data_IF_157378057956
#
_entry.id   IF_157378057956
#
_cell.length_a   1.000
_cell.length_b   1.000
_cell.length_c   1.000
_cell.angle_alpha   90.00
_cell.angle_beta   90.00
_cell.angle_gamma   90.00
#
_symmetry.space_group_name_H-M   'P 1'
#
loop_
_entity.id
_entity.type
_entity.pdbx_description
1 polymer ?
#
# COMPACT_ATOMS: atom_id res chain seq x y z
N UNK A 1 33.34 -2.67 17.16
CA UNK A 1 33.00 -2.38 16.12
C UNK A 1 31.47 -3.75 16.20
N UNK A 2 30.44 -2.85 15.65
CA UNK A 2 29.19 -4.20 15.90
C UNK A 2 28.12 -3.13 14.90
N UNK A 3 28.14 -3.53 13.34
CA UNK A 3 26.75 -3.77 12.26
C UNK A 3 27.28 -5.15 11.35
N UNK A 4 26.61 -5.68 11.56
CA UNK A 4 26.24 -6.96 10.68
C UNK A 4 24.74 -7.55 10.80
N UNK A 5 23.96 -6.39 10.52
CA UNK A 5 22.56 -7.28 10.02
C UNK A 5 22.19 -7.15 9.27
N UNK A 6 21.49 -8.56 8.12
CA UNK A 6 20.93 -8.48 7.01
C UNK A 6 19.82 -8.71 7.34
N UNK A 7 18.44 -8.31 7.83
CA UNK A 7 17.47 -8.88 7.73
C UNK A 7 16.67 -7.83 6.74
N UNK A 8 16.10 -8.29 5.68
CA UNK A 8 15.40 -8.03 4.75
C UNK A 8 15.71 -7.55 3.74
N UNK A 9 16.82 -7.82 2.63
CA UNK A 9 17.38 -7.62 1.50
C UNK A 9 15.98 -7.86 0.19
N UNK A 10 15.45 -6.07 0.08
CA UNK A 10 14.41 -6.26 -0.55
C UNK A 10 15.26 -5.95 -2.43
N UNK A 11 15.30 -6.92 -3.04
CA UNK A 11 15.33 -6.87 -4.54
C UNK A 11 13.73 -6.61 -5.34
N UNK A 12 13.52 -5.60 -5.87
CA UNK A 12 12.24 -5.20 -6.65
C UNK A 12 12.49 -5.70 -8.11
N UNK A 13 11.57 -6.22 -8.26
CA UNK A 13 11.03 -6.74 -9.97
C UNK A 13 10.70 -5.71 -10.99
N UNK A 14 11.01 -6.06 -12.09
CA UNK A 14 10.19 -5.22 -12.95
C UNK A 14 8.63 -5.16 -13.03
N UNK A 15 8.54 -3.72 -12.79
CA UNK A 15 6.94 -4.03 -12.38
C UNK A 15 6.83 -1.88 -12.52
N UNK A 16 5.24 -2.17 -12.65
CA UNK A 16 4.71 -0.91 -12.74
C UNK A 16 3.18 -0.68 -12.44
N UNK A 17 2.41 0.02 -11.61
CA UNK A 17 1.24 0.21 -10.73
C UNK A 17 0.62 1.84 -11.58
N UNK A 18 -0.29 1.55 -11.97
CA UNK A 18 -1.00 3.15 -12.06
C UNK A 18 -2.35 3.24 -11.23
N UNK A 19 -2.80 3.78 -10.53
CA UNK A 19 -4.15 4.01 -11.01
C UNK A 19 -5.02 4.66 -9.28
N UNK A 20 -6.20 4.27 -9.19
CA UNK A 20 -6.64 5.25 -8.01
C UNK A 20 -8.08 4.64 -7.51
N UNK A 21 -8.71 4.50 -6.12
CA UNK A 21 -9.91 4.20 -6.37
C UNK A 21 -10.09 3.99 -4.84
N UNK A 22 -11.54 3.51 -4.06
CA UNK A 22 -11.76 4.28 -3.16
C UNK A 22 -12.36 2.50 -2.25
N UNK A 23 -12.12 1.85 -1.19
CA UNK A 23 -12.21 0.79 -0.24
C UNK A 23 -13.52 1.00 0.47
N UNK A 24 -14.63 0.40 0.63
CA UNK A 24 -15.95 0.98 1.47
C UNK A 24 -15.64 -0.69 2.34
N UNK A 25 -15.57 -0.44 3.34
CA UNK A 25 -15.37 -1.42 4.89
C UNK A 25 -17.37 -1.23 5.76
N UNK A 26 -18.43 -1.82 5.20
CA UNK A 26 -19.35 -1.94 5.94
C UNK A 26 -19.21 -2.28 7.30
N UNK A 27 -18.48 -2.96 7.42
CA UNK A 27 -18.58 -3.91 8.65
C UNK A 27 -17.50 -4.73 8.65
N UNK A 28 -16.40 -4.55 9.89
CA UNK A 28 -15.41 -5.63 10.15
C UNK A 28 -16.15 -7.07 10.41
N UNK A 29 -15.09 -7.90 10.80
CA UNK A 29 -15.85 -9.48 11.95
C UNK A 29 -16.15 -8.77 13.31
N UNK A 30 -15.70 -7.78 13.84
CA UNK A 30 -15.91 -7.62 14.97
C UNK A 30 -17.23 -6.51 15.23
N UNK A 31 -18.02 -6.15 13.88
CA UNK A 31 -19.29 -5.85 13.93
C UNK A 31 -19.27 -4.29 14.55
N UNK A 32 -18.42 -3.83 14.64
CA UNK A 32 -18.41 -2.62 15.11
C UNK A 32 -17.34 -1.40 14.72
N UNK A 33 -16.45 -1.98 13.80
CA UNK A 33 -15.58 -1.39 13.17
C UNK A 33 -16.16 -0.82 11.57
N UNK A 34 -15.74 0.13 11.26
CA UNK A 34 -15.80 0.27 9.53
C UNK A 34 -15.49 1.79 8.97
N UNK A 35 -15.45 1.91 7.95
CA UNK A 35 -14.60 3.03 7.82
C UNK A 35 -14.70 3.01 5.82
N UNK A 36 -14.11 3.92 5.41
CA UNK A 36 -13.05 4.05 3.80
C UNK A 36 -11.86 4.19 3.86
N UNK A 37 -11.59 4.06 2.97
CA UNK A 37 -10.31 4.18 2.86
C UNK A 37 -9.74 4.44 1.03
N UNK A 38 -9.04 5.51 0.44
CA UNK A 38 -8.47 5.58 -1.01
C UNK A 38 -7.04 5.65 -1.21
N UNK A 39 -6.79 4.73 -1.92
CA UNK A 39 -5.34 4.12 -2.37
C UNK A 39 -5.36 5.55 -3.78
N UNK A 40 -4.50 5.64 -4.02
CA UNK A 40 -3.54 6.46 -5.10
C UNK A 40 -2.83 6.17 -5.55
N UNK A 41 -2.18 5.28 -6.81
CA UNK A 41 -0.86 5.38 -6.70
C UNK A 41 -0.64 5.47 -8.38
N UNK A 42 1.16 5.65 -8.34
CA UNK A 42 1.55 5.90 -9.52
C UNK A 42 3.39 5.29 -9.59
N UNK A 43 3.75 4.33 -9.77
CA UNK A 43 4.97 3.87 -9.33
C UNK A 43 4.93 2.68 -10.32
N UNK A 44 6.79 2.45 -10.29
CA UNK A 44 7.49 1.78 -11.38
C UNK A 44 8.69 1.63 -10.75
N UNK A 45 9.50 0.44 -11.33
CA UNK A 45 11.09 -0.03 -11.69
C UNK A 45 11.67 -0.86 -12.51
N UNK A 46 12.46 -0.25 -13.25
CA UNK A 46 13.10 -1.57 -14.20
C UNK A 46 14.28 -1.56 -13.93
N UNK A 47 15.11 -2.17 -13.82
CA UNK A 47 16.88 -2.86 -13.20
C UNK A 47 17.53 -2.11 -14.19
N UNK A 48 17.11 -2.15 -15.61
CA UNK A 48 17.48 -1.53 -16.68
C UNK A 48 17.90 -0.17 -16.77
N UNK A 49 16.56 0.50 -16.21
CA UNK A 49 16.98 2.23 -16.40
C UNK A 49 16.93 2.89 -15.01
N UNK A 50 16.64 2.04 -13.87
CA UNK A 50 16.43 2.68 -12.79
C UNK A 50 17.25 2.22 -11.38
N UNK A 51 17.70 2.87 -10.95
CA UNK A 51 18.48 2.54 -9.27
C UNK A 51 17.68 2.14 -8.40
N UNK A 52 16.71 2.60 -8.30
CA UNK A 52 15.75 2.19 -6.97
C UNK A 52 14.38 2.35 -7.64
N UNK A 53 13.29 1.85 -6.96
CA UNK A 53 11.82 2.03 -7.19
C UNK A 53 11.01 3.69 -7.11
N UNK A 54 10.38 4.17 -8.02
CA UNK A 54 10.41 5.57 -8.02
C UNK A 54 8.78 5.67 -8.27
N UNK A 55 8.41 6.40 -7.99
CA UNK A 55 7.01 7.38 -8.02
C UNK A 55 6.36 7.76 -6.30
N UNK A 56 4.66 7.57 -6.84
CA UNK A 56 4.37 8.43 -5.84
C UNK A 56 3.02 7.35 -5.33
N UNK A 57 2.60 7.15 -4.13
CA UNK A 57 1.71 6.55 -3.25
C UNK A 57 1.13 7.32 -2.06
N UNK A 58 -0.22 7.37 -2.35
CA UNK A 58 -1.00 8.55 -1.35
C UNK A 58 -2.08 7.17 -0.69
N UNK A 59 -2.44 7.37 0.50
CA UNK A 59 -3.26 6.56 1.29
C UNK A 59 -4.15 7.45 1.87
N UNK A 60 -5.34 7.47 1.77
CA UNK A 60 -6.56 8.03 3.13
C UNK A 60 -7.23 7.16 3.49
N UNK A 61 -7.11 7.41 4.73
CA UNK A 61 -8.13 6.69 5.77
C UNK A 61 -9.10 7.42 6.58
N UNK A 62 -9.97 6.96 7.02
CA UNK A 62 -10.97 7.37 7.59
C UNK A 62 -11.80 6.26 8.25
N UNK A 63 -11.00 5.25 8.65
CA UNK A 63 -11.00 4.10 9.52
C UNK A 63 -11.78 4.21 11.14
N UNK A 64 -12.37 3.53 11.54
CA UNK A 64 -12.87 3.80 13.00
C UNK A 64 -11.90 3.00 13.96
N UNK A 65 -11.46 2.46 13.94
CA UNK A 65 -10.07 1.54 14.34
C UNK A 65 -8.82 1.60 14.42
N UNK A 66 -8.46 2.96 13.28
CA UNK A 66 -6.97 3.51 12.78
C UNK A 66 -7.13 5.01 12.88
N UNK A 67 -5.82 5.22 12.67
CA UNK A 67 -6.05 6.94 13.17
C UNK A 67 -6.41 7.16 11.43
N UNK A 68 -6.99 8.58 11.59
CA UNK A 68 -7.68 9.40 10.28
C UNK A 68 -6.74 10.54 9.63
N UNK A 69 -6.57 10.33 8.33
CA UNK A 69 -5.73 11.14 7.61
C UNK A 69 -5.23 10.47 6.41
N UNK A 70 -3.90 11.18 6.01
CA UNK A 70 -3.24 10.83 5.25
C UNK A 70 -1.84 10.47 5.01
N UNK A 71 -1.66 9.30 4.44
CA UNK A 71 -0.05 9.25 4.56
C UNK A 71 0.38 9.05 3.04
N UNK A 72 1.67 9.81 2.83
CA UNK A 72 2.46 9.70 1.64
C UNK A 72 3.60 9.09 1.84
N UNK A 73 3.54 8.08 0.51
CA UNK A 73 5.23 7.98 0.29
C UNK A 73 5.95 8.74 0.76
N UNK A 74 7.33 8.60 1.07
CA UNK A 74 8.68 9.36 0.92
C UNK A 74 9.59 8.44 0.29
N UNK A 75 9.35 7.39 0.71
CA UNK A 75 10.27 6.27 -0.28
C UNK A 75 9.74 5.23 -0.63
N UNK A 76 10.17 4.45 -1.73
CA UNK A 76 9.22 3.42 -2.22
C UNK A 76 11.20 2.47 -2.19
N UNK A 77 10.73 1.58 -1.43
CA UNK A 77 11.82 0.72 -0.85
C UNK A 77 11.62 -0.63 -1.61
N UNK A 78 10.66 -1.68 -1.98
CA UNK A 78 10.41 -2.52 -2.50
C UNK A 78 8.91 -2.47 -3.50
N UNK A 79 9.25 -2.55 -4.78
CA UNK A 79 8.04 -2.68 -5.47
C UNK A 79 8.51 -4.16 -6.15
N UNK A 80 7.17 -5.20 -6.18
CA UNK A 80 7.22 -6.88 -6.59
C UNK A 80 5.94 -6.92 -7.19
N UNK A 81 5.73 -7.23 -8.57
CA UNK A 81 4.68 -8.01 -8.84
C UNK A 81 4.66 -9.59 -9.05
N UNK A 82 3.84 -10.14 -9.08
CA UNK A 82 3.46 -11.45 -10.05
C UNK A 82 2.15 -12.01 -10.11
N UNK A 83 1.99 -13.14 -10.63
CA UNK A 83 0.90 -13.53 -11.27
C UNK A 83 0.43 -12.95 -12.55
N UNK A 84 0.63 -13.64 -13.38
CA UNK A 84 -0.29 -13.58 -15.21
C UNK A 84 -1.35 -13.57 -15.44
N UNK A 85 -2.26 -13.76 -14.85
CA UNK A 85 -4.06 -13.39 -14.79
C UNK A 85 -4.61 -12.94 -14.22
N UNK A 86 -3.60 -12.44 -13.27
CA UNK A 86 -3.73 -11.70 -11.71
C UNK A 86 -3.01 -11.19 -11.51
N UNK A 87 -2.53 -9.94 -12.04
CA UNK A 87 -1.06 -9.69 -11.42
C UNK A 87 -1.43 -8.67 -9.98
N UNK A 88 -0.55 -9.21 -8.90
CA UNK A 88 -0.34 -8.97 -7.74
C UNK A 88 0.76 -8.17 -7.42
N UNK A 89 0.67 -6.67 -7.00
CA UNK A 89 1.78 -5.91 -6.26
C UNK A 89 1.96 -5.99 -5.15
N UNK A 90 3.04 -5.57 -4.54
CA UNK A 90 3.36 -5.65 -3.05
C UNK A 90 4.49 -3.91 -3.35
N UNK A 91 4.15 -3.35 -2.11
CA UNK A 91 5.09 -2.20 -1.76
C UNK A 91 5.37 -2.14 -0.82
N UNK A 92 6.54 -1.92 0.20
CA UNK A 92 6.91 -0.81 0.84
C UNK A 92 7.86 0.50 1.19
N UNK A 93 7.80 0.81 1.94
CA UNK A 93 8.86 1.74 2.32
C UNK A 93 8.38 2.63 3.22
N UNK A 94 8.60 4.11 3.03
CA UNK A 94 8.90 5.05 4.33
C UNK A 94 7.59 5.95 4.14
N UNK A 95 6.98 6.49 5.11
CA UNK A 95 5.40 7.50 5.41
C UNK A 95 6.17 8.70 5.38
N UNK A 96 5.31 9.76 5.26
CA UNK A 96 5.30 11.21 6.26
C UNK A 96 3.77 11.04 6.21
N UNK A 97 2.71 11.81 7.10
CA UNK A 97 1.32 12.15 7.80
C UNK A 97 1.10 13.26 8.18
N UNK A 98 -0.33 13.55 7.67
CA UNK A 98 -1.23 14.80 8.71
C UNK A 98 -1.75 14.68 9.55
N UNK A 99 -1.49 12.75 10.06
CA UNK A 99 -2.30 12.45 11.30
C UNK A 99 -1.88 13.03 12.52
N UNK A 100 -2.60 13.60 13.36
CA UNK A 100 -2.43 13.80 14.50
C UNK A 100 -3.20 12.71 15.57
N UNK A 101 -1.74 11.88 15.92
CA UNK A 101 -1.59 10.92 16.73
C UNK A 101 -0.76 11.58 18.23
N UNK A 102 -1.43 11.11 18.91
CA UNK A 102 -0.31 11.64 20.75
C UNK A 102 0.20 10.59 20.84
N UNK A 103 1.46 10.29 20.96
CA UNK A 103 2.76 10.63 21.26
C UNK A 103 2.69 10.77 19.72
N UNK A 104 3.36 11.97 18.67
CA UNK A 104 3.08 12.25 17.19
C UNK A 104 4.43 10.50 16.71
N UNK A 105 3.88 10.81 15.17
CA UNK A 105 3.49 9.77 14.67
C UNK A 105 5.37 9.27 14.73
N UNK A 106 6.01 8.45 14.77
CA UNK A 106 7.69 8.72 14.15
C UNK A 106 7.97 7.33 13.51
N UNK A 107 8.66 7.54 13.05
CA UNK A 107 9.09 6.47 11.79
C UNK A 107 7.75 5.30 10.90
N UNK A 108 7.75 6.19 10.46
CA UNK A 108 6.01 5.76 9.48
C UNK A 108 6.39 5.31 8.55
N UNK A 109 6.05 3.54 8.38
CA UNK A 109 6.32 3.08 7.30
C UNK A 109 4.89 2.13 7.12
N UNK A 110 5.05 2.05 5.39
CA UNK A 110 4.06 1.51 4.84
C UNK A 110 4.16 0.11 4.43
N UNK A 111 2.90 -0.65 4.49
CA UNK A 111 2.75 -2.22 3.57
C UNK A 111 1.52 -1.74 2.46
N UNK A 112 1.48 -2.30 1.46
CA UNK A 112 0.75 -1.91 0.67
C UNK A 112 0.54 -3.79 -0.79
N UNK A 113 -0.28 -4.28 -0.68
CA UNK A 113 -0.62 -5.10 -1.89
C UNK A 113 -1.88 -4.43 -2.58
N UNK A 114 -1.59 -4.55 -4.00
CA UNK A 114 -3.27 -4.71 -4.44
C UNK A 114 -2.69 -5.98 -5.83
N UNK A 115 -3.99 -6.62 -6.03
CA UNK A 115 -4.35 -7.78 -6.60
C UNK A 115 -5.37 -7.07 -7.53
N UNK A 116 -4.81 -7.15 -9.25
CA UNK A 116 -5.13 -6.44 -10.54
C UNK A 116 -6.14 -7.43 -11.14
N UNK A 117 -7.63 -7.59 -10.77
CA UNK A 117 -8.59 -8.18 -11.16
C UNK A 117 -9.02 -8.09 -12.39
N UNK A 118 -10.11 -8.33 -13.50
CA UNK A 118 -10.63 -8.58 -14.76
C UNK A 118 -11.73 -7.27 -14.42
N UNK A 119 -11.58 -6.43 -14.90
CA UNK A 119 -12.36 -5.20 -15.37
C UNK A 119 -13.80 -5.14 -15.94
N UNK A 120 -14.36 -6.37 -15.85
CA UNK A 120 -15.32 -6.82 -16.53
C UNK A 120 -16.88 -5.95 -15.47
N UNK A 121 -18.18 -5.63 -16.23
CA UNK A 121 -18.70 -5.16 -15.33
C UNK A 121 -19.35 -5.72 -14.07
N UNK A 122 -19.10 -7.44 -14.23
CA UNK A 122 -19.76 -8.18 -13.85
C UNK A 122 -18.21 -9.30 -12.81
N UNK A 123 -17.25 -8.77 -13.19
CA UNK A 123 -15.95 -9.49 -12.64
C UNK A 123 -15.54 -8.81 -11.65
N UNK A 124 -14.72 -9.61 -10.68
CA UNK A 124 -14.00 -9.61 -9.65
C UNK A 124 -13.32 -8.23 -9.27
N UNK A 125 -13.91 -6.91 -8.33
CA UNK A 125 -12.76 -5.88 -8.10
C UNK A 125 -11.59 -6.21 -7.62
N UNK A 126 -11.04 -5.27 -8.26
CA UNK A 126 -9.56 -5.11 -7.62
C UNK A 126 -9.48 -5.40 -5.72
N UNK A 127 -8.76 -5.84 -5.60
CA UNK A 127 -8.40 -6.15 -3.93
C UNK A 127 -7.74 -5.39 -3.66
N UNK A 128 -7.54 -4.74 -2.42
CA UNK A 128 -6.72 -3.14 -1.75
C UNK A 128 -6.32 -3.29 -0.59
N UNK A 129 -5.26 -4.26 -0.45
CA UNK A 129 -4.54 -3.89 1.20
C UNK A 129 -3.55 -3.29 1.49
N UNK A 130 -3.57 -2.49 2.66
CA UNK A 130 -2.70 -1.90 3.44
C UNK A 130 -2.37 -1.70 4.90
N UNK A 131 -0.91 -1.59 5.38
CA UNK A 131 -0.61 -1.57 6.88
C UNK A 131 0.59 -0.35 7.02
N UNK A 132 -0.13 0.65 7.83
CA UNK A 132 0.84 1.40 8.26
C UNK A 132 1.66 1.46 9.90
N UNK A 133 2.89 1.58 9.91
CA UNK A 133 3.46 1.45 11.19
C UNK A 133 3.74 2.57 11.66
N UNK A 134 3.88 2.17 13.09
CA UNK A 134 5.60 3.40 13.16
C UNK A 134 6.64 2.35 13.75
N UNK A 135 7.91 3.52 14.30
CA UNK A 135 9.21 2.63 14.45
C UNK A 135 9.44 1.33 15.26
N UNK A 136 8.45 1.31 15.95
CA UNK A 136 8.07 0.72 16.88
C UNK A 136 7.34 -1.16 16.50
N UNK A 137 6.83 -0.93 15.02
CA UNK A 137 6.13 -2.01 14.67
C UNK A 137 4.47 -1.61 14.94
N UNK A 138 4.37 -1.20 15.58
CA UNK A 138 2.93 -0.56 16.51
C UNK A 138 1.84 -0.02 15.30
N UNK A 139 1.03 -0.84 15.08
CA UNK A 139 0.05 -0.27 14.14
C UNK A 139 -1.06 0.44 13.59
N UNK A 140 -1.06 1.87 13.21
CA UNK A 140 -1.10 3.04 13.03
C UNK A 140 -2.67 2.85 12.32
N UNK A 141 -2.47 2.26 11.12
CA UNK A 141 -4.00 2.23 10.27
C UNK A 141 -3.52 0.92 9.47
N UNK A 142 -5.20 0.61 8.96
CA UNK A 142 -5.10 -0.48 8.05
C UNK A 142 -6.94 -0.79 7.13
N UNK A 143 -6.63 -1.63 6.40
CA UNK A 143 -7.72 -1.78 5.47
C UNK A 143 -7.61 -2.48 4.25
N UNK A 144 -8.26 -4.09 4.24
CA UNK A 144 -8.35 -4.32 3.09
C UNK A 144 -9.47 -4.44 2.38
N UNK A 145 -10.11 -4.73 1.27
CA UNK A 145 -10.98 -5.08 0.69
C UNK A 145 -11.76 -4.73 -1.09
N UNK A 146 -12.64 -4.99 -1.38
CA UNK A 146 -12.58 -4.78 -3.33
C UNK A 146 -12.59 -3.10 -3.33
N UNK A 147 -11.93 -2.84 -4.74
CA UNK A 147 -11.92 -1.50 -4.39
C UNK A 147 -12.89 -0.94 -5.47
N UNK A 148 -13.28 0.07 -5.09
CA UNK A 148 -14.15 0.95 -5.95
C UNK A 148 -13.60 1.30 -6.93
N UNK A 149 -12.85 1.63 -8.16
CA UNK A 149 -12.03 2.50 -8.87
C UNK A 149 -10.91 0.61 -9.54
N UNK A 150 -9.86 1.63 -9.75
CA UNK A 150 -8.93 0.76 -10.82
C UNK A 150 -7.75 0.77 -10.80
N UNK A 151 -6.89 0.12 -10.59
CA UNK A 151 -5.28 0.27 -10.87
C UNK A 151 -4.97 -1.16 -11.28
N UNK A 152 -4.27 -0.18 -12.43
CA UNK A 152 -3.51 -1.21 -13.43
C UNK A 152 -2.29 -1.79 -12.82
N UNK A 153 -1.96 -3.31 -12.77
CA UNK A 153 -0.61 -3.64 -12.42
C UNK A 153 -0.40 -4.30 -13.36
N UNK A 154 1.04 -3.79 -13.90
CA UNK A 154 2.06 -4.11 -15.30
C UNK A 154 3.64 -4.23 -15.00
N UNK A 155 4.49 -5.22 -15.53
CA UNK A 155 4.02 -6.48 -15.82
C UNK A 155 4.92 -7.42 -15.22
N UNK A 156 4.66 -8.87 -15.82
CA UNK A 156 5.46 -9.52 -15.48
C UNK A 156 5.97 -9.87 -16.80
#
# INVERSE_FOLDING_TARGET
MAATSIPAFHVSGFTKAKGKGDVFIASRKDAVSSGIFRIEIDVHFDAAADNYPAGTLSIKTDMSDGAKGIFIASTIELINSYGKHNPTIYLTGQCRSDVAVTPPLRGCRYWVMVANNTKDSNGTPDIVGFCIHDRNGNRIAYGTGPLKGDIEVAPN
#
